data_IF_898758807693
#
_entry.id   IF_898758807693
#
_cell.length_a   1.000
_cell.length_b   1.000
_cell.length_c   1.000
_cell.angle_alpha   90.00
_cell.angle_beta   90.00
_cell.angle_gamma   90.00
#
_symmetry.space_group_name_H-M   'P 1'
#
loop_
_entity.id
_entity.type
_entity.pdbx_description
1 polymer ?
#
# COMPACT_ATOMS: atom_id res chain seq x y z
N UNK A 1 -17.56 35.20 74.44
CA UNK A 1 -16.23 34.77 74.10
C UNK A 1 -16.39 33.07 73.46
N UNK A 2 -15.94 33.94 72.05
CA UNK A 2 -16.02 32.89 70.88
C UNK A 2 -15.01 32.92 70.21
N UNK A 3 -14.34 32.06 69.92
CA UNK A 3 -12.94 32.40 68.83
C UNK A 3 -13.15 31.99 67.16
N UNK A 4 -13.23 33.08 66.63
CA UNK A 4 -13.40 32.76 64.90
C UNK A 4 -11.67 32.31 64.79
N UNK A 5 -11.67 30.99 64.17
CA UNK A 5 -10.34 30.62 63.99
C UNK A 5 -10.43 30.56 61.81
N UNK A 6 -9.73 31.49 61.50
CA UNK A 6 -9.99 31.85 60.33
C UNK A 6 -8.98 30.44 59.26
N UNK A 7 -9.76 29.61 58.53
CA UNK A 7 -9.52 28.82 57.69
C UNK A 7 -8.58 29.57 56.24
N UNK A 8 -7.59 29.56 56.08
CA UNK A 8 -6.80 30.06 54.97
C UNK A 8 -7.14 28.91 54.00
N UNK A 9 -7.53 29.74 52.65
CA UNK A 9 -7.37 28.82 51.53
C UNK A 9 -6.54 29.12 50.91
N UNK A 10 -5.71 27.99 50.56
CA UNK A 10 -4.67 27.66 49.44
C UNK A 10 -5.13 27.37 48.52
N UNK A 11 -5.09 28.56 47.38
CA UNK A 11 -5.89 28.78 46.06
C UNK A 11 -4.11 28.63 45.33
N UNK A 12 -3.78 26.94 44.91
CA UNK A 12 -2.59 26.34 44.12
C UNK A 12 -3.43 26.95 43.14
N UNK A 13 -2.69 27.65 41.74
CA UNK A 13 -2.34 27.67 40.73
C UNK A 13 -1.96 26.49 39.96
N UNK A 14 -3.18 25.96 39.54
CA UNK A 14 -2.74 25.22 38.08
C UNK A 14 -2.62 25.69 36.77
N UNK A 15 -1.40 26.07 36.84
CA UNK A 15 -0.81 26.76 35.88
C UNK A 15 -1.22 25.01 34.67
N UNK A 16 -2.22 25.01 34.13
CA UNK A 16 -2.67 24.52 32.75
C UNK A 16 -1.59 24.55 32.18
N UNK A 17 -0.98 23.19 31.54
CA UNK A 17 -0.04 23.35 30.48
C UNK A 17 -0.76 23.10 29.54
N UNK A 18 -1.39 23.95 28.55
CA UNK A 18 -2.07 23.86 27.49
C UNK A 18 -0.91 23.37 26.53
N UNK A 19 -0.54 21.66 25.96
CA UNK A 19 0.33 21.42 25.39
C UNK A 19 -0.41 21.70 24.34
N UNK A 20 0.09 22.36 23.34
CA UNK A 20 -0.53 22.79 21.88
C UNK A 20 -0.58 21.33 21.48
N UNK A 21 -1.85 20.55 21.50
CA UNK A 21 -2.26 19.39 20.34
C UNK A 21 -1.98 19.90 19.20
N UNK A 22 -1.33 18.95 18.91
CA UNK A 22 -1.19 19.14 17.53
C UNK A 22 -2.09 18.90 16.43
N UNK A 23 -2.34 19.94 15.38
CA UNK A 23 -3.16 19.92 14.83
C UNK A 23 -3.82 19.07 13.45
N UNK A 24 -4.83 18.40 13.99
CA UNK A 24 -5.10 17.47 13.15
C UNK A 24 -4.94 17.36 12.10
N UNK A 25 -3.99 16.02 11.35
CA UNK A 25 -3.32 15.87 10.35
C UNK A 25 -1.59 16.70 10.74
N UNK A 26 -1.33 17.22 11.62
CA UNK A 26 0.02 17.51 12.10
C UNK A 26 0.91 16.19 11.94
N UNK A 27 2.64 16.73 12.22
CA UNK A 27 3.48 15.21 12.21
C UNK A 27 3.02 15.10 14.03
N UNK A 28 3.17 13.27 14.16
CA UNK A 28 3.09 13.24 15.51
C UNK A 28 5.19 13.16 15.92
N UNK A 29 5.16 13.85 17.39
CA UNK A 29 6.31 14.50 17.36
C UNK A 29 6.60 13.29 18.42
N UNK A 30 5.60 12.27 18.95
CA UNK A 30 6.00 11.13 19.84
C UNK A 30 6.56 10.29 19.09
N UNK A 31 6.87 10.23 17.95
CA UNK A 31 7.29 9.12 16.98
C UNK A 31 9.07 9.85 16.49
N UNK A 32 9.74 9.45 17.05
CA UNK A 32 11.15 9.91 16.53
C UNK A 32 11.24 11.36 16.80
N UNK A 33 10.32 11.40 18.00
CA UNK A 33 11.27 13.43 18.28
C UNK A 33 10.48 14.39 17.46
N UNK A 34 10.34 14.16 16.01
CA UNK A 34 9.69 15.29 15.03
C UNK A 34 8.78 14.28 13.93
N UNK A 35 8.31 12.95 14.39
CA UNK A 35 7.38 12.24 13.41
C UNK A 35 7.72 11.73 12.20
N UNK A 36 9.43 11.66 12.52
CA UNK A 36 9.47 11.08 11.07
C UNK A 36 10.73 10.44 11.15
N UNK A 37 11.19 9.35 10.74
CA UNK A 37 12.38 7.96 10.39
C UNK A 37 12.89 8.10 9.22
N UNK A 38 14.02 8.50 8.49
CA UNK A 38 14.91 8.22 7.75
C UNK A 38 15.65 6.54 8.22
N UNK A 39 15.55 5.84 7.21
CA UNK A 39 16.09 4.85 6.92
C UNK A 39 16.80 4.27 6.05
N UNK A 40 18.53 4.64 6.24
CA UNK A 40 19.45 3.99 5.03
C UNK A 40 19.94 3.10 5.28
N UNK A 41 20.18 2.40 3.94
CA UNK A 41 20.67 0.60 4.57
C UNK A 41 22.24 0.89 3.96
N UNK A 42 22.07 1.47 3.20
CA UNK A 42 23.79 1.63 2.34
C UNK A 42 24.59 0.44 2.32
N UNK A 43 24.08 -0.56 1.58
CA UNK A 43 24.79 -1.97 1.40
C UNK A 43 25.79 -2.22 0.17
N UNK A 44 26.24 -0.35 -0.17
CA UNK A 44 26.96 -0.64 -1.48
C UNK A 44 25.98 -0.13 -2.65
N UNK A 45 26.53 -0.54 -4.33
CA UNK A 45 25.99 -0.33 -5.16
C UNK A 45 25.87 1.32 -5.09
N UNK A 46 24.60 2.15 -5.52
CA UNK A 46 24.04 3.29 -5.56
C UNK A 46 23.55 4.12 -4.25
N UNK A 47 23.60 2.93 -3.24
CA UNK A 47 22.65 2.79 -2.03
C UNK A 47 21.39 3.65 -2.09
N UNK A 48 20.82 2.96 -3.05
CA UNK A 48 19.52 3.34 -3.08
C UNK A 48 18.68 2.51 -2.93
N UNK A 49 17.88 3.10 -1.10
CA UNK A 49 16.10 1.85 -0.78
C UNK A 49 15.06 2.78 -1.24
N UNK A 50 14.49 1.39 -1.73
CA UNK A 50 13.29 1.93 -2.63
C UNK A 50 12.29 1.11 -2.51
N UNK A 51 11.16 1.50 -2.40
CA UNK A 51 9.76 0.60 -2.57
C UNK A 51 9.84 -0.13 -0.90
N UNK A 52 9.44 0.55 -0.26
CA UNK A 52 9.24 0.40 1.35
C UNK A 52 8.22 -0.71 1.64
N UNK A 53 7.90 -1.63 2.28
CA UNK A 53 6.92 -2.22 2.88
C UNK A 53 6.57 -2.66 4.31
N UNK A 54 5.79 -2.10 4.76
CA UNK A 54 6.09 -1.61 6.36
C UNK A 54 4.73 -2.67 7.39
N UNK A 55 5.18 -3.53 8.02
CA UNK A 55 3.97 -4.26 9.08
C UNK A 55 4.47 -3.85 10.47
N UNK A 56 3.61 -3.95 11.28
CA UNK A 56 3.27 -3.15 12.86
C UNK A 56 3.80 -5.17 13.33
N UNK A 57 4.07 -5.37 14.34
CA UNK A 57 4.28 -6.50 14.82
C UNK A 57 4.03 -6.74 16.25
N UNK A 58 3.21 -7.67 16.74
CA UNK A 58 2.79 -7.86 18.37
C UNK A 58 2.97 -7.23 19.04
N UNK A 59 4.00 -6.61 18.82
CA UNK A 59 5.01 -5.51 19.81
C UNK A 59 4.93 -4.30 19.59
N UNK A 60 4.07 -3.81 18.90
CA UNK A 60 4.07 -2.83 18.10
C UNK A 60 5.48 -1.84 17.90
N UNK A 61 6.07 -3.03 16.99
CA UNK A 61 7.65 -2.66 16.30
C UNK A 61 7.04 -2.39 15.11
N UNK A 62 7.48 -1.43 14.56
CA UNK A 62 7.54 -1.06 13.15
C UNK A 62 8.70 -1.93 12.06
N UNK A 63 8.13 -2.87 11.70
CA UNK A 63 8.81 -3.17 10.80
C UNK A 63 9.38 -3.07 9.11
N UNK A 64 9.93 -2.73 8.46
CA UNK A 64 10.26 -2.06 7.32
C UNK A 64 11.21 -3.05 6.20
N UNK A 65 10.66 -2.90 5.13
CA UNK A 65 11.29 -4.22 4.36
C UNK A 65 11.75 -3.26 2.94
N UNK A 66 12.24 -3.17 2.15
CA UNK A 66 12.93 -2.45 1.17
C UNK A 66 13.33 -2.78 0.20
N UNK A 67 13.54 -2.89 -0.63
CA UNK A 67 14.47 -2.95 -1.98
C UNK A 67 15.84 -2.63 -1.87
N UNK A 68 16.88 -2.86 -1.74
CA UNK A 68 18.48 -2.54 -1.56
C UNK A 68 19.08 -2.45 -2.43
N UNK A 69 19.96 -1.19 -3.16
CA UNK A 69 20.79 -1.70 -3.62
C UNK A 69 22.12 -2.44 -2.99
N UNK A 70 22.91 -3.08 -3.93
CA UNK A 70 24.46 -3.90 -3.24
C UNK A 70 25.49 -3.76 -4.54
N UNK A 71 26.45 -4.34 -3.85
CA UNK A 71 27.40 -4.39 -5.19
C UNK A 71 27.06 -5.15 -6.46
N UNK A 72 26.88 -5.07 -7.02
CA UNK A 72 26.17 -5.43 -8.59
C UNK A 72 25.06 -5.99 -8.77
N UNK A 73 23.68 -6.30 -7.52
CA UNK A 73 23.04 -6.19 -7.54
C UNK A 73 21.75 -5.65 -6.66
N UNK A 74 20.33 -5.85 -6.66
CA UNK A 74 19.81 -5.57 -5.51
C UNK A 74 19.09 -6.79 -4.77
N UNK A 75 18.77 -6.42 -3.20
CA UNK A 75 18.55 -7.27 -2.53
C UNK A 75 17.10 -6.44 -1.64
N UNK A 76 17.13 -7.23 -0.51
CA UNK A 76 15.92 -6.70 0.24
C UNK A 76 16.51 -6.75 1.76
N UNK A 77 16.31 -5.16 2.11
CA UNK A 77 17.01 -4.73 3.43
C UNK A 77 15.30 -4.57 4.80
N UNK A 78 15.83 -5.47 5.57
CA UNK A 78 14.78 -5.18 6.95
C UNK A 78 15.25 -4.55 7.95
N UNK A 79 15.04 -3.51 8.65
CA UNK A 79 14.81 -2.84 9.55
C UNK A 79 13.62 -2.89 10.65
N UNK A 80 13.98 -2.44 12.08
CA UNK A 80 13.09 -2.97 13.12
C UNK A 80 13.53 -1.46 13.78
N UNK A 81 12.22 -1.25 14.11
CA UNK A 81 12.15 0.26 15.16
C UNK A 81 10.94 -0.10 16.22
N UNK A 82 11.48 0.48 17.02
CA UNK A 82 10.04 0.36 18.23
C UNK A 82 9.31 1.72 18.37
N UNK A 83 7.58 1.28 18.84
CA UNK A 83 6.53 2.25 18.50
C UNK A 83 6.83 3.48 18.63
N UNK A 84 7.70 3.92 19.41
CA UNK A 84 8.21 5.57 19.67
C UNK A 84 8.96 6.25 17.88
N UNK A 85 9.26 5.07 17.06
CA UNK A 85 9.71 5.58 16.15
C UNK A 85 11.74 5.47 16.01
N UNK A 86 12.20 5.09 17.54
CA UNK A 86 13.60 4.71 17.46
C UNK A 86 14.17 3.57 17.49
N UNK A 87 15.13 3.20 16.01
CA UNK A 87 15.66 1.94 16.18
C UNK A 87 16.10 1.37 17.05
N UNK A 88 15.61 0.10 16.79
CA UNK A 88 16.11 -1.17 17.56
C UNK A 88 17.03 -1.74 17.58
N UNK A 89 18.63 -1.41 17.89
CA UNK A 89 19.65 -1.69 18.00
C UNK A 89 20.26 -3.20 17.96
N UNK A 90 19.06 -4.00 18.70
CA UNK A 90 19.51 -5.25 19.29
C UNK A 90 19.06 -6.30 17.73
N UNK A 91 17.94 -5.65 16.85
CA UNK A 91 18.10 -6.61 15.45
C UNK A 91 19.39 -6.04 14.61
N UNK A 92 19.70 -7.43 13.90
CA UNK A 92 20.72 -7.25 13.22
C UNK A 92 22.30 -6.87 13.10
N UNK A 93 22.09 -5.94 12.53
CA UNK A 93 23.39 -4.89 12.76
C UNK A 93 22.84 -3.07 12.85
N UNK A 94 23.16 -2.97 14.25
CA UNK A 94 22.47 -1.60 14.44
C UNK A 94 20.79 -1.35 13.80
N UNK A 95 19.98 -2.14 13.73
CA UNK A 95 18.89 -2.36 13.99
C UNK A 95 18.51 -2.41 12.14
N UNK A 96 19.49 -3.44 11.44
CA UNK A 96 19.00 -3.53 9.84
C UNK A 96 19.44 -5.14 9.79
N UNK A 97 18.80 -5.28 8.93
CA UNK A 97 19.62 -6.85 8.52
C UNK A 97 19.27 -6.87 6.98
N UNK A 98 20.69 -7.28 6.06
CA UNK A 98 20.11 -7.84 4.53
C UNK A 98 19.76 -8.66 4.68
N UNK A 99 18.75 -9.33 4.25
CA UNK A 99 18.33 -10.85 3.97
C UNK A 99 18.87 -11.89 3.10
N UNK A 100 18.69 -12.92 3.51
CA UNK A 100 19.72 -14.07 3.06
C UNK A 100 18.41 -14.78 1.94
N UNK A 101 17.82 -14.24 1.10
CA UNK A 101 16.95 -15.26 -0.13
C UNK A 101 17.10 -15.58 -0.98
N UNK A 102 18.80 -16.32 -1.11
CA UNK A 102 19.14 -17.16 -1.60
C UNK A 102 18.39 -18.57 -2.34
N UNK A 103 17.28 -18.49 -1.13
CA UNK A 103 16.95 -19.98 -1.91
C UNK A 103 15.72 -19.67 -2.85
N UNK A 104 15.68 -18.44 -3.25
CA UNK A 104 15.12 -18.12 -4.86
C UNK A 104 15.72 -18.32 -5.96
N UNK A 105 17.10 -18.31 -5.51
CA UNK A 105 17.80 -18.88 -7.23
C UNK A 105 17.91 -17.40 -7.81
N UNK A 106 17.29 -16.41 -7.34
CA UNK A 106 17.37 -15.13 -8.18
C UNK A 106 18.82 -14.23 -7.96
N UNK A 107 19.09 -13.28 -9.22
CA UNK A 107 20.38 -12.45 -8.67
C UNK A 107 19.63 -10.73 -8.28
N UNK A 108 18.52 -10.71 -8.57
CA UNK A 108 17.98 -8.95 -8.56
C UNK A 108 16.72 -9.23 -7.91
N UNK A 109 16.25 -8.79 -6.68
CA UNK A 109 15.02 -8.61 -6.02
C UNK A 109 14.40 -7.16 -5.49
N UNK A 110 13.22 -7.09 -5.83
CA UNK A 110 12.42 -6.01 -6.23
C UNK A 110 10.88 -5.91 -5.80
N UNK A 111 10.36 -4.85 -5.46
CA UNK A 111 9.30 -4.30 -5.18
C UNK A 111 8.75 -5.28 -4.05
N UNK A 112 9.15 -5.66 -2.87
CA UNK A 112 8.87 -6.04 -1.25
C UNK A 112 7.35 -5.38 -0.60
N UNK A 113 6.34 -6.85 -0.94
CA UNK A 113 5.21 -6.66 -0.18
C UNK A 113 5.04 -7.70 0.96
N UNK A 114 5.05 -6.75 2.07
CA UNK A 114 5.18 -7.97 3.47
C UNK A 114 4.00 -8.23 3.62
N UNK A 115 3.49 -9.28 4.89
CA UNK A 115 2.29 -9.81 5.52
C UNK A 115 2.78 -10.14 7.06
N UNK A 116 2.04 -9.93 7.95
CA UNK A 116 2.43 -10.53 9.02
C UNK A 116 1.50 -11.38 9.54
N UNK A 117 1.65 -13.07 10.00
CA UNK A 117 0.90 -13.83 9.88
C UNK A 117 0.41 -13.93 11.39
N UNK A 118 -0.82 -14.53 11.98
CA UNK A 118 -1.40 -14.90 13.65
C UNK A 118 -0.24 -14.96 14.29
N UNK A 119 0.51 -16.11 13.64
CA UNK A 119 1.47 -16.74 14.63
C UNK A 119 3.20 -16.00 14.29
N UNK A 120 2.72 -14.51 13.97
CA UNK A 120 4.28 -13.72 14.15
C UNK A 120 5.16 -14.12 13.31
N UNK A 121 5.09 -14.84 12.44
CA UNK A 121 5.80 -14.74 11.57
C UNK A 121 5.34 -13.89 10.07
N UNK A 122 6.54 -13.60 9.23
CA UNK A 122 6.21 -12.60 8.16
C UNK A 122 6.46 -13.30 7.04
N UNK A 123 5.32 -13.19 5.86
CA UNK A 123 5.39 -13.61 4.43
C UNK A 123 6.01 -12.25 3.74
N UNK A 124 6.95 -12.72 2.64
CA UNK A 124 7.57 -11.34 1.88
C UNK A 124 7.28 -12.03 0.56
N UNK A 125 6.65 -11.06 -0.43
CA UNK A 125 6.48 -11.22 -1.60
C UNK A 125 6.99 -10.60 -2.57
N UNK A 126 8.60 -10.46 -3.52
CA UNK A 126 8.95 -9.90 -3.91
C UNK A 126 9.12 -10.31 -5.17
N UNK A 127 9.38 -9.66 -6.43
CA UNK A 127 9.83 -9.83 -7.58
C UNK A 127 11.50 -10.48 -7.96
N UNK A 128 11.23 -11.67 -8.17
CA UNK A 128 12.58 -12.75 -8.53
C UNK A 128 13.06 -12.27 -10.30
N UNK A 129 14.28 -11.76 -10.32
CA UNK A 129 14.92 -12.14 -11.76
C UNK A 129 15.48 -13.50 -11.85
N UNK A 130 15.60 -14.20 -12.14
CA UNK A 130 15.77 -15.86 -12.43
C UNK A 130 16.87 -16.22 -13.26
N UNK A 131 16.55 -15.38 -14.48
CA UNK A 131 17.32 -15.16 -15.67
C UNK A 131 17.06 -14.02 -16.20
N UNK A 132 18.12 -13.61 -17.70
CA UNK A 132 17.98 -12.35 -17.55
C UNK A 132 16.19 -12.38 -18.72
N UNK A 133 16.18 -10.29 -18.16
CA UNK A 133 14.56 -11.01 -19.04
C UNK A 133 13.32 -12.09 -18.56
N UNK A 134 14.00 -12.74 -17.34
CA UNK A 134 12.58 -13.69 -16.69
C UNK A 134 12.81 -13.19 -15.73
N UNK A 135 11.56 -12.58 -15.24
CA UNK A 135 11.17 -12.31 -13.55
C UNK A 135 9.88 -13.13 -13.18
N UNK A 136 10.16 -13.81 -11.59
CA UNK A 136 8.86 -14.33 -11.19
C UNK A 136 8.72 -13.76 -9.93
N UNK A 137 6.93 -14.60 -9.45
CA UNK A 137 6.95 -14.21 -8.19
C UNK A 137 7.63 -14.90 -6.91
N UNK A 138 8.55 -14.72 -6.27
CA UNK A 138 8.83 -14.98 -5.13
C UNK A 138 8.49 -15.12 -3.73
N UNK A 139 8.51 -16.03 -3.25
CA UNK A 139 7.29 -16.08 -1.78
C UNK A 139 8.58 -16.46 -0.59
N UNK A 140 8.80 -15.84 0.26
CA UNK A 140 9.31 -16.23 1.47
C UNK A 140 8.30 -16.29 2.21
N UNK A 141 8.57 -17.13 3.63
CA UNK A 141 8.31 -16.68 5.09
C UNK A 141 9.51 -16.62 5.69
N UNK A 142 9.45 -15.58 6.96
CA UNK A 142 10.41 -15.17 7.86
C UNK A 142 10.29 -15.10 9.04
N UNK A 143 11.18 -15.69 10.61
CA UNK A 143 11.01 -15.29 11.82
C UNK A 143 11.09 -13.85 11.28
N UNK A 144 10.73 -13.56 12.73
CA UNK A 144 11.02 -11.92 13.45
C UNK A 144 12.03 -11.66 13.71
N UNK A 145 12.92 -12.52 13.39
CA UNK A 145 14.81 -12.34 13.55
C UNK A 145 14.88 -12.25 11.81
N UNK A 146 14.47 -11.88 10.93
CA UNK A 146 14.99 -11.86 9.17
C UNK A 146 15.38 -13.49 9.12
N UNK A 147 15.15 -14.01 9.76
CA UNK A 147 15.73 -15.42 9.02
C UNK A 147 14.84 -15.97 8.16
N UNK A 148 15.22 -16.77 7.14
CA UNK A 148 14.18 -17.46 6.52
C UNK A 148 13.64 -18.62 7.18
N UNK A 149 12.40 -19.14 7.43
CA UNK A 149 11.65 -20.19 8.04
C UNK A 149 11.72 -21.15 7.25
N UNK A 150 12.70 -22.43 7.56
CA UNK A 150 12.70 -23.71 6.37
C UNK A 150 11.25 -24.60 6.64
N UNK A 151 10.91 -24.34 7.30
CA UNK A 151 9.56 -25.87 7.57
C UNK A 151 8.41 -24.95 6.68
N UNK A 152 8.92 -24.25 5.54
CA UNK A 152 8.30 -23.25 4.70
C UNK A 152 8.98 -23.99 3.56
N UNK A 153 8.53 -24.40 2.74
CA UNK A 153 9.14 -24.93 1.25
C UNK A 153 10.65 -26.15 1.35
N UNK A 154 10.47 -26.36 2.72
CA UNK A 154 12.18 -26.89 3.11
C UNK A 154 13.12 -25.84 3.27
N UNK A 155 13.16 -24.96 2.46
CA UNK A 155 14.40 -23.82 2.23
C UNK A 155 13.70 -22.79 2.85
N UNK A 156 11.91 -21.80 3.07
CA UNK A 156 11.91 -21.18 3.33
C UNK A 156 11.41 -20.17 2.64
N UNK A 157 11.30 -20.69 1.34
CA UNK A 157 11.08 -19.95 0.23
C UNK A 157 10.58 -20.34 -1.16
N UNK A 158 9.67 -19.96 -1.83
CA UNK A 158 8.92 -20.89 -3.52
C UNK A 158 9.02 -19.99 -4.47
N UNK A 159 9.38 -19.75 -5.71
CA UNK A 159 9.41 -19.27 -6.38
C UNK A 159 8.02 -19.82 -7.56
N UNK A 160 7.11 -18.89 -8.04
CA UNK A 160 6.36 -19.19 -8.75
C UNK A 160 6.05 -18.32 -10.12
N UNK A 161 6.18 -19.21 -11.33
CA UNK A 161 6.26 -18.84 -12.33
C UNK A 161 5.09 -18.62 -12.83
N UNK A 162 4.85 -17.92 -14.40
CA UNK A 162 3.60 -17.66 -14.66
C UNK A 162 4.15 -18.54 -16.22
N UNK A 163 3.36 -19.04 -17.18
CA UNK A 163 3.64 -19.84 -18.40
C UNK A 163 3.97 -19.21 -19.09
N UNK A 164 5.50 -18.90 -20.00
CA UNK A 164 5.67 -18.65 -20.76
C UNK A 164 7.33 -17.53 -20.58
N UNK A 165 8.06 -18.11 -19.68
CA UNK A 165 9.40 -17.26 -19.31
C UNK A 165 8.97 -15.89 -20.09
N UNK A 166 8.63 -15.25 -19.02
CA UNK A 166 8.24 -13.53 -19.51
C UNK A 166 8.71 -12.64 -17.65
N UNK A 167 8.27 -12.02 -18.27
CA UNK A 167 8.10 -10.76 -17.01
C UNK A 167 7.20 -10.80 -16.47
N UNK A 168 7.39 -11.34 -15.20
CA UNK A 168 6.31 -11.39 -13.81
C UNK A 168 6.32 -10.46 -12.94
N UNK A 169 4.92 -9.73 -12.79
CA UNK A 169 5.26 -8.67 -11.93
C UNK A 169 4.51 -8.84 -10.59
N UNK A 170 4.43 -9.22 -9.45
CA UNK A 170 3.88 -9.39 -8.61
C UNK A 170 3.17 -7.69 -7.73
N UNK A 171 2.15 -7.62 -7.17
CA UNK A 171 1.81 -6.47 -6.37
C UNK A 171 1.75 -6.66 -5.01
N UNK A 172 0.78 -8.01 -4.82
CA UNK A 172 0.24 -8.06 -3.76
C UNK A 172 -0.22 -9.10 -3.69
N UNK A 173 -0.16 -9.39 -1.94
CA UNK A 173 -0.34 -10.74 -1.04
C UNK A 173 -1.66 -10.71 -0.42
N UNK A 174 -2.37 -11.64 0.00
CA UNK A 174 -3.91 -11.78 0.82
C UNK A 174 -3.77 -12.96 1.83
N UNK A 175 -4.00 -13.04 2.64
CA UNK A 175 -4.42 -13.92 3.26
C UNK A 175 -5.98 -14.44 3.27
N UNK A 176 -6.51 -15.82 2.56
CA UNK A 176 -7.80 -16.55 2.42
C UNK A 176 -7.80 -17.24 4.33
N UNK A 177 -9.28 -17.03 4.24
CA UNK A 177 -9.60 -17.57 5.03
C UNK A 177 -9.31 -18.74 5.50
N UNK A 178 -9.56 -19.70 4.21
CA UNK A 178 -9.31 -21.36 4.40
C UNK A 178 -7.19 -21.80 4.17
N UNK A 179 -7.07 -21.23 5.60
CA UNK A 179 -5.72 -21.12 5.48
C UNK A 179 -4.53 -20.98 4.47
N UNK A 180 -4.85 -20.41 3.34
CA UNK A 180 -4.40 -19.93 2.16
C UNK A 180 -3.89 -18.50 2.04
N UNK A 181 -2.65 -18.69 0.77
CA UNK A 181 -2.48 -17.36 0.44
C UNK A 181 -2.72 -16.95 -0.83
N UNK A 182 -2.75 -15.66 -1.28
CA UNK A 182 -2.93 -15.47 -2.54
C UNK A 182 -1.60 -14.37 -2.85
N UNK A 183 -1.48 -14.67 -3.83
CA UNK A 183 -0.63 -14.09 -4.78
C UNK A 183 -1.25 -13.37 -6.03
N UNK A 184 -0.74 -12.24 -6.12
CA UNK A 184 -1.69 -11.02 -7.03
C UNK A 184 -0.44 -10.18 -8.03
N UNK A 185 -0.81 -10.13 -9.44
CA UNK A 185 -0.27 -9.33 -10.26
C UNK A 185 -0.47 -9.62 -11.50
N UNK A 186 0.30 -9.20 -12.52
CA UNK A 186 0.68 -9.40 -13.95
C UNK A 186 1.60 -9.64 -14.57
N UNK A 187 1.55 -10.22 -15.69
CA UNK A 187 2.30 -11.16 -16.45
C UNK A 187 3.07 -9.94 -17.90
N UNK A 188 3.86 -9.84 -18.47
CA UNK A 188 4.00 -9.60 -20.16
C UNK A 188 3.48 -10.69 -21.02
N UNK A 189 2.57 -10.56 -22.27
CA UNK A 189 1.98 -11.40 -22.45
C UNK A 189 2.28 -10.93 -24.46
N UNK A 190 2.27 -11.82 -25.50
CA UNK A 190 1.66 -11.52 -26.42
C UNK A 190 0.93 -10.28 -26.52
N UNK A 191 1.62 -8.87 -27.09
CA UNK A 191 0.67 -7.68 -27.29
C UNK A 191 0.14 -6.72 -26.28
N UNK A 192 0.82 -7.69 -25.03
CA UNK A 192 0.04 -6.54 -23.74
C UNK A 192 0.77 -7.29 -22.70
N UNK A 193 -0.40 -6.76 -21.36
CA UNK A 193 -0.09 -7.74 -20.20
C UNK A 193 -1.37 -8.20 -20.00
N UNK A 194 -1.14 -9.46 -18.56
CA UNK A 194 -2.43 -9.70 -18.42
C UNK A 194 -2.33 -10.04 -16.73
N UNK A 195 -3.39 -9.79 -15.98
CA UNK A 195 -3.86 -10.58 -14.79
C UNK A 195 -3.10 -12.01 -14.34
N UNK A 196 -2.50 -11.81 -13.36
CA UNK A 196 -1.92 -12.77 -12.61
C UNK A 196 -2.38 -13.19 -11.56
N UNK A 197 -2.84 -14.53 -10.86
CA UNK A 197 -3.09 -14.68 -9.86
C UNK A 197 -2.57 -16.19 -9.27
N UNK A 198 -1.96 -16.55 -8.88
CA UNK A 198 -1.52 -17.69 -7.86
C UNK A 198 -1.76 -17.43 -6.36
N UNK A 199 -2.28 -19.43 -6.12
CA UNK A 199 -2.83 -19.50 -4.41
C UNK A 199 -2.36 -20.80 -3.86
N UNK A 200 -1.57 -20.23 -2.89
CA UNK A 200 -0.32 -21.43 -2.03
C UNK A 200 -1.08 -21.95 -0.59
N UNK A 201 -0.84 -23.11 -0.49
CA UNK A 201 -1.37 -23.83 0.96
C UNK A 201 -0.16 -23.33 2.27
N UNK A 202 -0.39 -22.26 3.17
CA UNK A 202 0.50 -21.64 4.23
C UNK A 202 1.06 -22.68 5.19
N UNK A 203 1.08 -24.14 4.92
CA UNK A 203 1.63 -25.08 5.66
C UNK A 203 2.44 -25.38 5.20
N UNK A 204 2.90 -25.45 3.93
CA UNK A 204 4.21 -26.26 3.03
C UNK A 204 4.32 -25.78 1.72
N UNK A 205 3.70 -24.13 1.02
CA UNK A 205 4.64 -23.52 0.22
C UNK A 205 3.80 -23.78 -1.08
N UNK A 206 2.99 -25.27 -1.25
CA UNK A 206 2.60 -25.99 -2.57
C UNK A 206 1.57 -25.29 -3.35
N UNK A 207 1.60 -24.94 -4.50
CA UNK A 207 0.42 -24.45 -5.06
C UNK A 207 -0.79 -25.35 -4.82
N UNK A 208 -2.23 -24.65 -4.64
CA UNK A 208 -3.47 -24.99 -4.64
C UNK A 208 -3.91 -25.70 -5.67
N UNK A 209 -4.01 -26.63 -5.79
CA UNK A 209 -4.61 -27.00 -7.51
C UNK A 209 -5.67 -27.35 -7.64
N UNK A 210 -6.86 -26.70 -6.37
CA UNK A 210 -7.77 -26.35 -6.48
C UNK A 210 -8.25 -24.64 -6.90
N UNK A 211 -6.78 -23.85 -7.40
CA UNK A 211 -7.57 -22.72 -7.90
C UNK A 211 -6.82 -22.84 -9.01
N UNK A 212 -7.80 -22.43 -10.23
CA UNK A 212 -7.24 -22.67 -11.66
C UNK A 212 -6.68 -23.90 -12.55
N UNK A 213 -7.34 -24.83 -11.83
CA UNK A 213 -6.21 -26.36 -11.89
C UNK A 213 -5.18 -26.28 -11.61
N UNK A 214 -4.31 -26.03 -11.23
CA UNK A 214 -2.95 -26.27 -11.19
C UNK A 214 -2.56 -25.05 -10.20
N UNK A 215 -3.08 -24.24 -9.60
CA UNK A 215 -2.61 -23.22 -8.23
C UNK A 215 -2.41 -22.06 -9.06
N UNK A 216 -2.29 -21.71 -10.31
CA UNK A 216 -1.99 -20.54 -10.28
C UNK A 216 -2.92 -19.99 -12.07
N UNK A 217 -2.96 -19.12 -12.40
CA UNK A 217 -4.23 -18.54 -13.20
C UNK A 217 -3.37 -17.14 -13.72
N UNK A 218 -3.82 -16.89 -15.36
CA UNK A 218 -3.42 -15.80 -15.75
C UNK A 218 -4.57 -15.82 -16.77
N UNK A 219 -5.18 -14.85 -17.06
CA UNK A 219 -6.63 -14.38 -18.07
C UNK A 219 -6.11 -13.67 -18.68
N UNK A 220 -6.93 -13.77 -20.10
CA UNK A 220 -6.72 -12.08 -21.35
C UNK A 220 -8.59 -12.22 -20.73
N UNK A 221 -8.98 -10.78 -20.71
CA UNK A 221 -10.48 -10.27 -20.64
C UNK A 221 -11.02 -10.02 -22.12
N UNK A 222 -12.00 -10.24 -22.28
CA UNK A 222 -13.01 -10.43 -23.45
C UNK A 222 -12.95 -8.75 -23.86
N UNK A 223 -11.90 -8.40 -24.97
CA UNK A 223 -12.30 -6.84 -25.40
C UNK A 223 -10.90 -5.65 -24.82
N UNK A 224 -9.90 -6.54 -23.96
CA UNK A 224 -8.89 -5.76 -23.62
C UNK A 224 -7.66 -6.43 -23.76
N UNK A 225 -6.99 -5.83 -24.86
CA UNK A 225 -5.27 -5.95 -25.45
C UNK A 225 -4.53 -5.99 -24.30
N UNK A 226 -4.27 -5.12 -22.98
CA UNK A 226 -3.27 -4.92 -21.79
C UNK A 226 -4.54 -4.71 -20.29
N UNK A 227 -3.71 -5.63 -19.46
CA UNK A 227 -4.30 -5.71 -17.88
C UNK A 227 -3.53 -5.59 -16.93
N UNK A 228 -3.51 -4.27 -15.93
CA UNK A 228 -2.42 -4.76 -15.12
C UNK A 228 -3.19 -4.81 -13.57
N UNK A 229 -2.86 -5.45 -12.74
CA UNK A 229 -3.45 -5.67 -11.62
C UNK A 229 -2.74 -4.15 -10.30
N UNK A 230 -3.44 -3.63 -10.11
CA UNK A 230 -3.57 -2.67 -8.69
C UNK A 230 -3.62 -3.10 -7.56
N UNK A 231 -4.56 -3.65 -7.31
CA UNK A 231 -5.15 -3.99 -6.00
C UNK A 231 -5.66 -5.02 -5.74
N UNK A 232 -6.02 -6.11 -4.80
CA UNK A 232 -7.06 -6.74 -4.39
C UNK A 232 -7.03 -7.70 -2.96
N UNK A 233 -8.35 -7.94 -2.78
CA UNK A 233 -8.86 -8.25 -1.60
C UNK A 233 -9.45 -9.71 -1.76
N UNK A 234 -9.43 -10.56 -0.65
CA UNK A 234 -9.75 -11.52 -0.32
C UNK A 234 -11.32 -11.85 0.52
N UNK A 235 -12.53 -11.95 -0.46
CA UNK A 235 -13.32 -12.15 0.43
C UNK A 235 -13.99 -12.96 1.55
N UNK A 236 -14.49 -12.85 2.40
CA UNK A 236 -15.14 -14.09 3.64
C UNK A 236 -15.27 -15.68 3.03
N UNK A 237 -16.03 -15.42 1.88
CA UNK A 237 -16.13 -16.49 1.10
C UNK A 237 -14.82 -16.70 0.02
N UNK A 238 -14.03 -16.42 0.42
CA UNK A 238 -12.53 -17.08 -0.07
C UNK A 238 -12.65 -16.26 -2.07
N UNK A 239 -13.74 -15.21 -1.95
CA UNK A 239 -13.99 -14.93 -3.79
C UNK A 239 -13.05 -13.87 -3.50
N UNK A 240 -12.52 -13.19 -4.91
CA UNK A 240 -11.51 -12.05 -4.76
C UNK A 240 -11.80 -11.12 -5.58
N UNK A 241 -11.91 -9.91 -5.18
CA UNK A 241 -12.03 -8.87 -6.01
C UNK A 241 -11.14 -7.97 -6.11
N UNK A 242 -11.06 -7.48 -7.02
CA UNK A 242 -9.51 -6.56 -7.60
C UNK A 242 -10.04 -5.55 -8.68
N UNK A 243 -8.85 -4.37 -8.34
CA UNK A 243 -8.90 -3.35 -9.36
C UNK A 243 -7.28 -3.18 -9.72
N UNK A 244 -7.38 -2.40 -11.11
CA UNK A 244 -6.57 -1.86 -11.79
C UNK A 244 -6.52 -1.21 -13.08
N UNK A 245 -5.94 -1.41 -14.40
CA UNK A 245 -5.75 -0.78 -15.75
C UNK A 245 -5.97 -1.59 -16.62
N UNK A 246 -6.80 -1.05 -17.43
CA UNK A 246 -7.27 -1.95 -18.67
C UNK A 246 -7.26 -1.07 -20.07
N UNK A 247 -6.09 -1.44 -20.96
CA UNK A 247 -6.22 -1.15 -22.41
C UNK A 247 -7.45 -1.23 -22.87
N UNK A 248 -8.65 -0.84 -23.33
CA UNK A 248 -9.56 -1.60 -24.34
C UNK A 248 -9.02 -2.02 -25.68
N UNK A 249 -9.34 -2.96 -26.51
CA UNK A 249 -9.22 -3.48 -27.88
C UNK A 249 -9.46 -2.00 -28.38
N UNK A 250 -8.42 -1.69 -29.00
CA UNK A 250 -8.36 -0.52 -30.01
C UNK A 250 -8.29 0.80 -29.88
N UNK A 251 -8.73 0.79 -28.09
CA UNK A 251 -8.06 2.12 -27.49
C UNK A 251 -6.77 2.75 -27.50
N UNK A 252 -6.09 4.03 -27.04
CA UNK A 252 -4.94 4.06 -27.09
C UNK A 252 -4.87 4.74 -25.08
N UNK A 253 -5.99 4.98 -24.59
CA UNK A 253 -6.11 5.10 -23.38
C UNK A 253 -6.43 3.85 -21.91
N UNK A 254 -5.55 4.15 -20.88
CA UNK A 254 -5.87 3.10 -19.52
C UNK A 254 -7.58 3.76 -18.92
N UNK A 255 -8.51 2.72 -18.84
CA UNK A 255 -9.34 2.62 -18.01
C UNK A 255 -9.24 2.03 -16.41
N UNK A 256 -9.98 2.62 -15.23
CA UNK A 256 -10.00 1.77 -14.41
C UNK A 256 -10.87 0.14 -14.42
N UNK A 257 -10.05 -0.69 -14.26
CA UNK A 257 -10.41 -2.13 -14.26
C UNK A 257 -10.78 -2.31 -12.86
N UNK A 258 -11.91 -2.91 -12.32
CA UNK A 258 -12.49 -3.90 -11.89
C UNK A 258 -13.10 -5.18 -11.75
N UNK A 259 -12.95 -5.87 -10.55
CA UNK A 259 -13.82 -7.57 -11.47
C UNK A 259 -13.54 -8.78 -10.44
N UNK A 260 -13.84 -9.61 -10.09
CA UNK A 260 -14.34 -10.90 -9.06
C UNK A 260 -13.81 -12.34 -9.66
N UNK A 261 -13.35 -12.54 -9.01
CA UNK A 261 -12.85 -14.23 -9.06
C UNK A 261 -13.75 -14.72 -8.42
N UNK A 262 -14.05 -16.20 -8.56
CA UNK A 262 -14.57 -17.34 -7.45
C UNK A 262 -13.98 -17.86 -6.85
N UNK A 263 -13.85 -18.50 -5.67
CA UNK A 263 -13.06 -19.22 -5.33
C UNK A 263 -12.15 -20.01 -5.49
N UNK A 264 -12.53 -20.71 -6.71
CA UNK A 264 -11.74 -21.39 -7.61
C UNK A 264 -10.93 -20.74 -8.72
N UNK A 265 -10.92 -19.55 -8.61
CA UNK A 265 -10.01 -18.94 -9.70
C UNK A 265 -10.65 -18.18 -11.27
N UNK A 266 -11.74 -18.85 -11.27
CA UNK A 266 -12.69 -18.68 -12.95
C UNK A 266 -13.37 -17.12 -12.34
N UNK A 267 -13.49 -16.57 -13.33
CA UNK A 267 -14.44 -14.72 -13.57
C UNK A 267 -15.53 -15.56 -12.80
N UNK A 268 -16.10 -14.27 -11.98
CA UNK A 268 -17.26 -14.35 -11.43
C UNK A 268 -18.33 -13.88 -12.09
N UNK A 269 -18.83 -14.44 -13.22
CA UNK A 269 -19.45 -13.83 -14.37
C UNK A 269 -21.06 -13.35 -13.63
N UNK A 270 -21.38 -13.73 -12.30
CA UNK A 270 -21.94 -13.30 -11.91
C UNK A 270 -21.97 -11.72 -11.11
N UNK A 271 -20.48 -11.21 -10.88
CA UNK A 271 -20.17 -9.73 -11.05
C UNK A 271 -20.09 -9.35 -11.75
N UNK A 272 -21.11 -8.10 -12.49
CA UNK A 272 -20.48 -7.61 -13.19
C UNK A 272 -21.13 -8.09 -14.80
N UNK A 273 -22.33 -8.68 -14.04
CA UNK A 273 -23.00 -9.28 -15.27
C UNK A 273 -22.72 -9.25 -16.94
N UNK A 274 -22.72 -9.57 -17.84
CA UNK A 274 -22.05 -10.95 -17.98
C UNK A 274 -20.56 -11.24 -17.81
N UNK A 275 -19.98 -10.58 -17.45
CA UNK A 275 -18.61 -10.58 -17.63
C UNK A 275 -17.24 -11.14 -16.67
N UNK A 276 -17.91 -10.73 -15.32
CA UNK A 276 -17.40 -11.05 -14.44
C UNK A 276 -16.26 -9.61 -13.73
N UNK A 277 -16.12 -8.53 -14.65
CA UNK A 277 -15.81 -7.68 -14.80
C UNK A 277 -16.05 -6.16 -15.45
N UNK A 278 -15.43 -4.94 -15.02
CA UNK A 278 -16.15 -3.93 -15.79
C UNK A 278 -14.56 -2.84 -16.14
N UNK A 279 -15.10 -2.32 -16.93
CA UNK A 279 -13.93 -1.18 -16.70
C UNK A 279 -14.75 0.11 -16.72
N UNK A 280 -14.23 0.96 -16.21
CA UNK A 280 -14.57 2.26 -15.68
C UNK A 280 -14.10 3.46 -16.14
N UNK A 281 -14.25 4.18 -17.51
CA UNK A 281 -14.00 5.17 -18.01
C UNK A 281 -14.32 6.63 -17.31
N UNK A 282 -13.24 7.29 -16.99
CA UNK A 282 -13.56 8.56 -16.17
C UNK A 282 -13.12 9.70 -17.35
N UNK A 283 -12.73 9.48 -18.01
CA UNK A 283 -12.41 10.45 -19.58
C UNK A 283 -12.32 11.78 -19.51
N UNK A 284 -11.46 12.19 -18.46
CA UNK A 284 -12.42 13.54 -17.90
C UNK A 284 -11.00 15.17 -19.32
N UNK A 285 -10.07 14.30 -19.46
CA UNK A 285 -9.67 14.80 -20.65
C UNK A 285 -10.14 14.52 -22.07
N UNK A 286 -11.55 13.45 -22.26
CA UNK A 286 -12.12 13.16 -23.20
C UNK A 286 -12.12 11.79 -23.72
N UNK A 287 -13.35 11.25 -23.91
CA UNK A 287 -13.28 9.48 -24.30
C UNK A 287 -12.11 9.29 -25.42
N UNK A 288 -11.79 10.00 -26.36
CA UNK A 288 -10.50 9.52 -27.31
C UNK A 288 -9.60 10.19 -27.29
N UNK A 289 -8.83 10.79 -25.97
CA UNK A 289 -7.84 11.58 -25.60
C UNK A 289 -6.84 10.47 -25.39
N UNK A 290 -5.58 10.29 -25.84
CA UNK A 290 -4.39 9.63 -25.16
C UNK A 290 -3.81 10.15 -24.13
N UNK A 291 -4.66 11.02 -23.52
CA UNK A 291 -4.88 11.47 -21.92
C UNK A 291 -5.62 11.30 -21.02
N UNK A 292 -6.19 10.60 -21.48
CA UNK A 292 -7.31 10.36 -20.20
C UNK A 292 -7.46 8.73 -20.02
N UNK A 293 -5.82 8.89 -19.23
CA UNK A 293 -5.65 7.04 -18.59
C UNK A 293 -6.24 7.11 -17.76
N UNK A 294 -6.85 6.47 -16.41
CA UNK A 294 -7.65 6.32 -15.24
C UNK A 294 -7.14 4.80 -14.77
N UNK A 295 -6.53 4.99 -14.03
CA UNK A 295 -5.87 3.54 -12.88
C UNK A 295 -5.98 3.36 -11.71
N UNK A 296 -6.45 2.42 -11.26
CA UNK A 296 -6.98 2.20 -9.83
C UNK A 296 -5.14 1.31 -9.31
N UNK A 297 -5.14 1.93 -8.36
CA UNK A 297 -4.02 1.71 -7.20
C UNK A 297 -4.10 0.60 -6.35
N UNK A 298 -5.57 0.82 -5.49
CA UNK A 298 -5.65 0.51 -4.26
C UNK A 298 -7.09 0.23 -4.24
N UNK A 299 -7.19 -0.50 -3.00
CA UNK A 299 -8.66 -1.50 -3.07
C UNK A 299 -8.93 -1.57 -0.94
N UNK A 300 -10.33 -1.21 -1.01
CA UNK A 300 -10.23 -1.48 0.46
C UNK A 300 -11.95 -2.30 0.26
N UNK A 301 -12.22 -3.40 0.81
CA UNK A 301 -13.35 -4.21 0.98
C UNK A 301 -14.05 -3.86 2.54
N UNK A 302 -14.92 -3.28 2.26
CA UNK A 302 -16.35 -3.20 3.65
C UNK A 302 -16.71 -4.71 3.99
N UNK A 303 -16.43 -4.90 5.26
CA UNK A 303 -16.52 -6.81 5.28
C UNK A 303 -18.09 -7.25 5.45
N UNK A 304 -18.88 -5.87 5.92
CA UNK A 304 -20.38 -5.97 5.88
C UNK A 304 -21.19 -5.87 5.41
N UNK A 305 -20.63 -4.60 4.14
CA UNK A 305 -21.77 -4.10 2.63
C UNK A 305 -21.18 -4.33 1.80
N UNK A 306 -19.72 -5.22 1.56
CA UNK A 306 -19.24 -5.73 0.04
C UNK A 306 -18.90 -4.45 -0.75
N UNK A 307 -19.04 -2.95 -0.14
CA UNK A 307 -18.72 -2.21 -0.92
C UNK A 307 -17.15 -1.59 -0.75
N UNK A 308 -16.82 -1.88 -2.45
CA UNK A 308 -15.40 -1.39 -2.24
C UNK A 308 -15.02 0.11 -2.44
N UNK A 309 -13.88 0.57 -1.61
CA UNK A 309 -13.84 2.05 -2.16
C UNK A 309 -12.59 1.48 -2.71
N UNK A 310 -11.91 2.68 -4.08
CA UNK A 310 -11.26 2.33 -5.28
C UNK A 310 -10.79 4.03 -4.66
N UNK A 311 -8.97 3.87 -4.63
CA UNK A 311 -8.60 5.03 -4.82
C UNK A 311 -7.42 4.82 -6.31
N UNK A 312 -6.48 5.86 -7.05
CA UNK A 312 -6.16 5.79 -7.90
C UNK A 312 -5.53 7.33 -8.41
N UNK A 313 -5.40 7.14 -10.05
CA UNK A 313 -5.07 8.60 -10.66
C UNK A 313 -6.17 8.53 -11.80
N UNK A 314 -6.09 9.58 -12.60
CA UNK A 314 -6.71 9.97 -13.35
C UNK A 314 -6.14 11.24 -14.22
N UNK A 315 -6.00 11.51 -15.17
CA UNK A 315 -5.42 11.92 -16.27
C UNK A 315 -6.32 12.80 -17.20
N UNK A 316 -6.13 14.28 -16.67
CA UNK A 316 -6.83 15.31 -17.69
C UNK A 316 -6.47 16.10 -18.71
N UNK A 317 -5.09 16.02 -18.95
CA UNK A 317 -3.99 16.23 -20.14
C UNK A 317 -2.56 15.57 -20.10
N UNK A 318 -2.24 16.35 -21.15
CA UNK A 318 -0.76 15.04 -21.43
C UNK A 318 0.22 15.62 -20.23
N UNK A 319 0.11 16.86 -19.38
CA UNK A 319 0.71 16.93 -18.13
C UNK A 319 0.11 16.68 -16.95
N UNK A 320 -0.95 16.81 -16.73
CA UNK A 320 -2.14 17.17 -15.49
C UNK A 320 -2.69 15.63 -15.12
N UNK A 321 -2.37 14.94 -14.03
CA UNK A 321 -2.57 13.98 -13.34
C UNK A 321 -3.72 14.43 -11.95
N UNK A 322 -4.62 14.02 -11.48
CA UNK A 322 -5.25 14.05 -10.26
C UNK A 322 -5.56 13.18 -9.56
N UNK A 323 -5.77 12.88 -8.12
CA UNK A 323 -6.32 12.04 -7.49
C UNK A 323 -7.69 11.34 -7.47
N UNK A 324 -7.97 10.20 -7.25
CA UNK A 324 -9.27 9.80 -7.31
C UNK A 324 -9.66 8.58 -6.58
N UNK A 325 -10.94 9.09 -5.86
CA UNK A 325 -11.74 7.74 -4.72
C UNK A 325 -12.98 7.84 -5.42
N UNK A 326 -12.99 6.43 -5.50
CA UNK A 326 -14.79 6.40 -5.41
C UNK A 326 -15.10 4.79 -5.13
N UNK A 327 -16.39 4.54 -4.94
CA UNK A 327 -17.08 3.54 -4.09
C UNK A 327 -18.12 2.52 -5.15
N UNK A 328 -17.50 2.00 -5.02
CA UNK A 328 -18.30 0.79 -5.76
C UNK A 328 -19.00 -0.12 -5.17
N UNK A 329 -20.25 -0.65 -5.00
CA UNK A 329 -21.56 -1.78 -4.37
C UNK A 329 -22.38 -1.92 -5.77
N UNK A 330 -22.20 -3.32 -5.23
CA UNK A 330 -23.15 -4.47 -6.43
C UNK A 330 -22.92 -5.08 -7.56
N UNK A 331 -21.25 -4.16 -7.64
CA UNK A 331 -21.20 -3.91 -9.48
C UNK A 331 -21.40 -2.46 -9.96
N UNK A 332 -21.95 -1.97 -8.95
CA UNK A 332 -22.06 0.08 -9.81
C UNK A 332 -21.28 0.99 -8.58
N UNK A 333 -21.32 1.93 -9.47
CA UNK A 333 -20.17 2.83 -8.88
C UNK A 333 -21.64 3.68 -8.18
N UNK A 334 -20.92 4.06 -6.66
CA UNK A 334 -22.45 4.38 -5.68
C UNK A 334 -22.09 6.52 -6.10
N UNK A 335 -23.27 6.54 -6.53
CA UNK A 335 -23.26 7.62 -7.59
C UNK A 335 -23.67 8.46 -5.76
N UNK A 336 -23.92 8.30 -4.57
CA UNK A 336 -24.28 9.22 -3.61
C UNK A 336 -22.98 9.19 -2.79
N UNK A 337 -21.39 9.20 -3.82
CA UNK A 337 -20.32 9.33 -2.57
C UNK A 337 -19.49 10.52 -3.46
N UNK A 338 -19.50 11.57 -2.72
CA UNK A 338 -18.64 12.63 -3.39
C UNK A 338 -19.62 13.61 -4.16
N UNK A 339 -18.88 13.69 -5.25
CA UNK A 339 -19.95 14.26 -6.71
C UNK A 339 -19.79 13.39 -7.59
N UNK A 340 -21.63 12.56 -7.70
CA UNK A 340 -21.48 11.83 -8.96
C UNK A 340 -20.91 10.77 -8.93
N UNK A 341 -20.66 9.90 -7.44
CA UNK A 341 -20.02 8.85 -7.43
C UNK A 341 -18.16 8.91 -7.15
N UNK A 342 -17.62 10.34 -7.31
CA UNK A 342 -16.32 10.43 -7.17
C UNK A 342 -15.66 11.04 -6.35
N UNK A 343 -14.65 11.42 -5.68
CA UNK A 343 -14.14 12.80 -5.24
C UNK A 343 -13.15 12.72 -5.79
N UNK A 344 -12.33 13.88 -6.26
CA UNK A 344 -11.50 14.21 -7.20
C UNK A 344 -10.46 14.52 -7.15
N UNK A 345 -9.75 14.53 -6.34
CA UNK A 345 -8.14 15.64 -5.99
C UNK A 345 -7.58 16.89 -7.03
N UNK A 346 -7.18 17.69 -7.49
CA UNK A 346 -6.60 18.71 -7.92
C UNK A 346 -5.67 18.96 -6.68
N UNK A 347 -4.25 18.78 -7.17
CA UNK A 347 -2.87 18.98 -6.47
C UNK A 347 -2.41 19.85 -6.42
N UNK A 348 -1.28 20.15 -5.66
CA UNK A 348 -0.80 22.15 -6.12
C UNK A 348 -0.21 21.82 -7.01
N UNK A 349 0.42 20.49 -7.37
CA UNK A 349 1.41 20.94 -8.90
C UNK A 349 0.25 19.97 -9.91
N UNK A 350 0.79 20.25 -11.51
CA UNK A 350 0.47 18.94 -12.40
C UNK A 350 0.21 17.80 -12.27
N UNK A 351 0.82 17.66 -11.12
CA UNK A 351 0.89 16.01 -11.49
C UNK A 351 0.38 15.35 -9.87
N UNK A 352 -0.01 13.97 -9.62
CA UNK A 352 -0.18 13.57 -8.31
C UNK A 352 -1.06 11.98 -8.30
N UNK A 353 -0.91 11.73 -7.56
CA UNK A 353 -1.31 10.42 -7.30
C UNK A 353 -1.82 9.90 -6.11
N UNK A 354 -2.69 8.78 -5.60
CA UNK A 354 -2.94 8.04 -4.95
C UNK A 354 -2.21 6.51 -4.84
N UNK A 355 -1.59 6.23 -3.98
CA UNK A 355 -1.05 4.93 -4.04
C UNK A 355 -1.30 3.91 -3.46
N UNK A 356 -1.79 4.33 -2.17
CA UNK A 356 -2.75 3.54 -1.06
C UNK A 356 -4.07 4.02 -0.33
N UNK A 357 -4.68 3.44 0.38
CA UNK A 357 -5.92 3.51 0.91
C UNK A 357 -6.19 3.14 2.04
N UNK A 358 -6.39 3.42 2.82
CA UNK A 358 -7.01 2.75 4.50
C UNK A 358 -8.64 3.51 5.08
N UNK A 359 -9.30 2.66 5.54
CA UNK A 359 -10.31 3.18 6.43
C UNK A 359 -9.94 2.74 8.03
N UNK A 360 -10.17 3.82 8.62
CA UNK A 360 -10.55 4.44 10.02
C UNK A 360 -12.15 3.48 10.96
N UNK A 361 -11.89 3.03 11.80
CA UNK A 361 -13.48 2.50 12.80
C UNK A 361 -14.04 3.56 12.49
N UNK A 362 -13.96 4.76 12.12
CA UNK A 362 -15.64 6.00 12.08
C UNK A 362 -15.76 5.93 10.54
N UNK A 363 -15.08 4.95 9.91
CA UNK A 363 -15.30 4.85 8.25
C UNK A 363 -14.75 6.31 8.06
N UNK A 364 -13.82 6.43 8.20
CA UNK A 364 -13.40 8.01 7.37
C UNK A 364 -12.28 7.10 6.13
N UNK A 365 -12.25 7.94 5.41
CA UNK A 365 -11.33 7.26 4.19
C UNK A 365 -9.91 8.13 4.10
N UNK A 366 -8.76 7.30 4.37
CA UNK A 366 -7.49 8.45 4.31
C UNK A 366 -6.65 7.47 2.40
N UNK A 367 -6.88 8.70 2.13
CA UNK A 367 -6.04 7.98 0.91
C UNK A 367 -4.31 8.73 0.65
N UNK A 368 -3.40 8.00 0.23
CA UNK A 368 -1.98 8.17 0.71
C UNK A 368 -1.24 8.13 -0.90
N UNK A 369 -0.53 8.91 -0.83
CA UNK A 369 0.42 9.39 -2.69
C UNK A 369 1.09 10.18 -2.63
N UNK A 370 1.92 10.25 -3.43
CA UNK A 370 2.50 12.04 -3.70
C UNK A 370 1.66 12.97 -5.19
N UNK A 371 2.67 13.80 -5.07
CA UNK A 371 2.37 14.69 -5.89
C UNK A 371 3.04 15.83 -6.35
N UNK A 372 3.04 16.53 -7.36
CA UNK A 372 3.90 17.72 -7.90
C UNK A 372 4.42 19.09 -7.36
N UNK A 373 5.28 19.02 -6.62
CA UNK A 373 5.17 20.61 -6.46
C UNK A 373 5.65 21.91 -7.58
N UNK A 374 5.28 23.14 -7.03
CA UNK A 374 5.46 23.86 -8.10
C UNK A 374 6.89 24.16 -8.74
N UNK A 375 7.69 23.23 -8.48
CA UNK A 375 9.31 23.31 -8.45
C UNK A 375 9.72 22.42 -8.92
N UNK A 376 8.76 21.06 -9.30
CA UNK A 376 8.88 19.74 -10.58
C UNK A 376 9.70 19.06 -9.12
N UNK A 377 9.12 18.94 -8.15
CA UNK A 377 9.67 18.01 -7.42
C UNK A 377 8.45 17.32 -6.75
N UNK A 378 8.31 15.70 -6.11
CA UNK A 378 7.36 15.58 -5.66
C UNK A 378 7.26 15.69 -3.91
N UNK A 379 5.60 15.52 -3.64
CA UNK A 379 6.09 15.70 -2.14
C UNK A 379 4.79 14.38 -1.31
N UNK A 380 4.64 14.14 -0.42
CA UNK A 380 3.72 12.78 0.37
C UNK A 380 2.82 13.54 -0.05
N UNK A 381 1.48 13.26 -0.33
CA UNK A 381 -0.16 13.56 0.49
C UNK A 381 -0.41 12.51 0.70
N UNK A 382 -1.26 13.44 2.22
CA UNK A 382 -1.97 12.40 2.65
C UNK A 382 -3.86 12.80 2.82
N UNK A 383 -5.02 12.75 2.24
CA UNK A 383 -6.15 12.94 2.10
C UNK A 383 -7.05 12.15 3.03
N UNK A 384 -8.07 13.18 3.90
CA UNK A 384 -9.06 12.58 4.70
C UNK A 384 -10.40 13.03 4.29
N UNK A 385 -11.16 12.14 4.05
CA UNK A 385 -12.75 12.07 3.49
C UNK A 385 -13.37 11.31 4.33
N UNK A 386 -14.78 12.28 4.59
CA UNK A 386 -15.59 11.14 5.34
C UNK A 386 -16.28 10.00 4.08
N UNK A 387 -16.85 9.09 5.24
CA UNK A 387 -17.48 7.92 4.54
C UNK A 387 -18.15 8.22 3.37
N UNK A 388 -18.84 9.24 3.27
CA UNK A 388 -19.68 9.98 2.05
C UNK A 388 -18.92 10.18 0.76
N UNK A 389 -17.34 10.40 1.17
CA UNK A 389 -16.27 10.75 -0.22
C UNK A 389 -16.24 12.49 0.10
N UNK A 390 -16.59 12.93 1.05
CA UNK A 390 -16.42 14.94 1.02
C UNK A 390 -15.27 14.75 1.51
N UNK A 391 -14.49 15.70 1.31
CA UNK A 391 -13.32 16.45 2.26
C UNK A 391 -13.75 16.26 3.61
N UNK A 392 -12.79 15.89 4.51
CA UNK A 392 -13.02 15.93 5.96
C UNK A 392 -12.08 17.31 6.35
N UNK A 393 -13.09 18.55 6.67
CA UNK A 393 -12.85 20.00 6.93
C UNK A 393 -12.22 19.61 8.28
N UNK A 394 -12.15 18.71 9.65
CA UNK A 394 -11.38 18.71 10.58
C UNK A 394 -10.29 18.28 10.50
N UNK A 395 -9.70 18.34 9.03
CA UNK A 395 -8.12 17.17 8.49
C UNK A 395 -7.26 18.70 8.00
N UNK A 396 -6.50 18.37 8.11
CA UNK A 396 -5.57 19.00 7.11
C UNK A 396 -6.12 20.97 7.00
N UNK A 397 -5.70 21.69 8.04
CA UNK A 397 -6.39 22.80 8.51
C UNK A 397 -7.78 23.03 7.72
N UNK A 398 -8.84 22.50 7.19
CA UNK A 398 -10.00 22.50 6.86
C UNK A 398 -10.06 22.03 5.18
N UNK A 399 -8.66 21.83 4.66
CA UNK A 399 -8.80 21.52 3.54
C UNK A 399 -9.25 19.81 3.00
N UNK A 400 -8.80 19.06 4.41
CA UNK A 400 -9.41 17.43 3.96
C UNK A 400 -7.99 16.53 3.23
N UNK A 401 -7.05 17.82 2.93
CA UNK A 401 -5.34 17.45 2.46
C UNK A 401 -4.04 18.07 3.36
N UNK A 402 -2.84 17.05 3.19
CA UNK A 402 -2.01 17.47 3.85
C UNK A 402 -0.96 17.01 2.88
N UNK A 403 0.33 17.79 3.05
CA UNK A 403 1.59 17.56 2.22
C UNK A 403 2.77 17.58 3.33
N UNK A 404 3.40 16.28 2.70
CA UNK A 404 4.69 16.38 3.87
C UNK A 404 5.57 16.02 3.04
N UNK A 405 7.07 17.18 3.35
CA UNK A 405 8.22 17.07 2.23
C UNK A 405 8.95 16.48 4.02
N UNK A 406 9.73 15.49 3.77
CA UNK A 406 10.23 14.18 4.87
C UNK A 406 11.81 15.05 4.84
N UNK A 407 12.16 16.11 5.01
CA UNK A 407 13.19 16.69 5.20
C UNK A 407 14.00 17.83 4.25
N UNK A 408 14.50 18.91 4.92
CA UNK A 408 14.25 19.82 4.17
C UNK A 408 15.27 20.13 2.75
N UNK A 409 16.43 19.02 2.71
CA UNK A 409 17.16 18.82 1.50
C UNK A 409 16.37 17.62 0.90
N UNK A 410 15.86 16.68 1.10
CA UNK A 410 14.36 15.93 0.49
C UNK A 410 14.45 15.99 -0.82
N UNK A 411 14.28 15.42 -1.82
CA UNK A 411 13.65 15.42 -3.71
C UNK A 411 12.93 14.67 -3.51
N UNK A 412 11.92 14.40 -4.37
CA UNK A 412 11.30 12.74 -4.65
C UNK A 412 10.51 12.54 -3.33
N UNK A 413 9.99 12.85 -3.21
CA UNK A 413 9.00 11.85 -1.61
C UNK A 413 8.38 11.21 -2.64
N UNK A 414 8.41 9.77 -2.93
CA UNK A 414 7.12 9.29 -3.28
C UNK A 414 6.96 7.85 -1.86
N UNK A 415 5.46 8.02 -1.73
CA UNK A 415 4.55 7.00 -1.03
C UNK A 415 4.24 5.69 -2.06
N UNK A 416 4.59 4.60 -0.91
CA UNK A 416 4.22 3.43 -0.93
C UNK A 416 3.21 2.69 -0.54
N UNK A 417 3.09 3.01 1.09
CA UNK A 417 1.85 2.23 1.83
C UNK A 417 1.83 3.08 3.13
N UNK A 418 0.56 2.92 3.21
CA UNK A 418 -0.53 3.78 4.14
C UNK A 418 -0.88 2.26 5.57
N UNK A 419 -0.22 2.50 6.77
CA UNK A 419 -0.58 1.78 7.88
C UNK A 419 -1.17 2.15 9.06
N UNK A 420 -1.99 1.56 9.94
CA UNK A 420 -1.80 2.41 10.92
C UNK A 420 -1.53 1.46 12.61
N UNK A 421 -1.46 2.79 13.67
CA UNK A 421 -0.46 2.63 14.39
C UNK A 421 -1.00 3.05 15.13
N UNK A 422 -1.41 2.46 16.64
CA UNK A 422 -2.09 2.95 17.55
C UNK A 422 -3.24 4.53 16.72
N UNK A 423 -4.38 3.57 16.15
CA UNK A 423 -5.01 4.81 15.73
C UNK A 423 -4.29 6.10 14.16
N UNK A 424 -3.23 5.96 14.71
CA UNK A 424 -2.28 7.00 13.83
C UNK A 424 -1.94 6.67 12.24
N UNK A 425 -2.15 7.50 11.16
CA UNK A 425 -1.95 7.26 10.16
C UNK A 425 -0.27 7.02 10.15
N UNK A 426 0.54 5.93 9.68
CA UNK A 426 2.12 5.69 9.22
C UNK A 426 2.27 5.72 7.85
N UNK A 427 3.09 6.72 7.20
CA UNK A 427 2.80 6.60 5.81
C UNK A 427 4.44 6.12 5.77
N UNK A 428 4.58 5.21 4.96
CA UNK A 428 5.70 4.39 4.25
C UNK A 428 6.08 5.16 2.54
N UNK A 429 7.33 5.73 2.80
CA UNK A 429 8.43 6.24 1.39
C UNK A 429 9.50 6.01 1.30
N UNK A 430 9.82 6.92 0.20
CA UNK A 430 10.98 6.99 0.23
C UNK A 430 11.31 7.86 -0.58
N UNK A 431 12.83 8.72 -0.47
CA UNK A 431 12.80 9.74 -0.93
C UNK A 431 14.41 10.18 -0.96
N UNK A 432 14.77 10.86 -2.68
CA UNK A 432 15.95 11.66 -2.73
C UNK A 432 17.21 12.26 -1.94
N UNK A 433 17.67 11.80 -0.95
CA UNK A 433 18.92 12.92 -0.51
C UNK A 433 19.85 13.33 -1.41
N UNK A 434 20.59 12.50 -2.24
CA UNK A 434 21.42 13.04 -3.80
C UNK A 434 21.14 12.05 -4.22
N UNK A 435 21.27 12.30 -5.71
CA UNK A 435 20.97 11.35 -6.45
C UNK A 435 22.62 10.71 -7.02
N UNK A 436 22.70 9.23 -6.82
CA UNK A 436 21.33 8.24 -6.84
C UNK A 436 20.96 8.18 -5.82
N UNK A 437 21.57 8.34 -4.31
CA UNK A 437 21.22 8.41 -3.41
C UNK A 437 19.48 8.14 -2.96
N UNK A 438 18.51 7.12 -2.75
CA UNK A 438 17.48 7.18 -1.80
C UNK A 438 17.49 6.51 -0.30
N UNK A 439 16.74 7.30 0.18
CA UNK A 439 16.62 6.40 1.69
C UNK A 439 14.86 6.56 1.65
N UNK A 440 14.28 4.98 2.56
CA UNK A 440 13.29 5.17 3.09
C UNK A 440 12.87 6.17 4.06
N UNK A 441 11.55 6.63 4.13
CA UNK A 441 11.02 7.00 5.26
C UNK A 441 9.84 6.49 5.54
N UNK A 442 9.77 7.00 6.80
CA UNK A 442 8.33 6.66 7.45
C UNK A 442 7.99 8.26 8.14
N UNK A 443 6.98 8.40 8.12
CA UNK A 443 5.98 9.28 8.40
C UNK A 443 4.71 8.81 9.39
N UNK A 444 4.92 9.61 11.04
CA UNK A 444 3.38 9.13 11.93
C UNK A 444 2.73 10.20 11.72
N UNK A 445 1.13 10.58 11.93
CA UNK A 445 0.61 11.69 11.15
C UNK A 445 -0.63 12.12 12.45
N UNK A 446 -0.37 12.60 13.47
CA UNK A 446 -1.01 13.26 14.52
C UNK A 446 -3.11 13.14 13.63
N UNK A 447 -3.24 12.72 14.17
CA UNK A 447 -5.08 12.89 14.04
C UNK A 447 -6.25 12.60 15.24
N UNK A 448 -6.58 13.11 15.42
CA UNK A 448 -7.62 12.89 16.69
C UNK A 448 -8.34 11.46 16.97
N UNK A 449 -8.02 11.36 17.73
CA UNK A 449 -8.89 9.68 17.93
C UNK A 449 -10.09 9.95 18.68
N UNK A 450 -11.02 10.28 18.17
CA UNK A 450 -12.36 10.42 18.87
C UNK A 450 -12.71 8.44 18.87
N UNK A 451 -12.22 8.24 20.61
CA UNK A 451 -12.43 6.87 20.90
C UNK A 451 -13.47 6.31 20.46
N UNK A 452 -13.16 5.76 19.80
CA UNK A 452 -14.52 4.51 18.95
C UNK A 452 -14.24 3.14 19.53
N UNK A 453 -15.34 3.20 21.02
CA UNK A 453 -15.00 1.96 22.22
C UNK A 453 -13.43 1.37 22.17
N UNK A 454 -13.31 1.28 23.73
CA UNK A 454 -12.22 0.81 24.09
C UNK A 454 -11.37 -0.61 23.90
N UNK A 455 -11.20 -1.21 22.51
CA UNK A 455 -10.22 -1.98 22.72
C UNK A 455 -9.45 -1.90 21.62
N UNK A 456 -7.95 -0.94 21.93
CA UNK A 456 -6.59 -0.90 22.31
C UNK A 456 -5.55 -2.49 22.26
#
# INVERSE_FOLDING_TARGET
MQKLTALAALCGSLTAHAGLLAADGGVDTSFSQDGNVSIAFDYGGTNADLHPSVVIDSLDRVITFAEVATDGSTGIGMSRHFSNGSIDTSFGVNGRKLLDLSALGGRWLSSPNALRAVDGKFYLLVRVEIAWGNTDFGLCRLFVSGNVDPSFSQDGCVTVPFIGGTLDYPVAMRFSPDDRIVLGGYKQAAGGTQLAFARLNLANATLDGSFGGAGGITFPLPGVDSSRLGDFAVQADSRIVFVGTALAAGRNNFDVLTGRLTAAGALDTSYFFPNGFRRIALDLAGPSSAFSNDEATALHVDPRTRTLTVAGSLQTSATTKRGFITQIGDGFTNQNFGNAGYAIFAFAGDGGWFTDLAIDGLGRIYAYGHADTATGDYDLVLARLTSQGAADTSFGGGQGLIYRNVGANRLNNLATQLSFMHGKPLLAGYSRLIAPDFDVNLTRVWVDLIFADGND
#
